data_IF_793492858869
#
_entry.id   IF_793492858869
#
_cell.length_a   1.000
_cell.length_b   1.000
_cell.length_c   1.000
_cell.angle_alpha   90.00
_cell.angle_beta   90.00
_cell.angle_gamma   90.00
#
_symmetry.space_group_name_H-M   'P 1'
#
loop_
_entity.id
_entity.type
_entity.pdbx_description
1 polymer ?
#
# COMPACT_ATOMS: atom_id res chain seq x y z
N UNK A 1 9.88 -9.72 12.70
CA UNK A 1 10.67 -9.54 11.73
C UNK A 1 11.45 -8.08 11.95
N UNK A 2 12.75 -8.23 11.24
CA UNK A 2 13.96 -7.73 11.89
C UNK A 2 13.17 -6.04 11.17
N UNK A 3 13.48 -4.90 12.26
CA UNK A 3 13.50 -3.86 12.11
C UNK A 3 15.05 -3.18 11.12
N UNK A 4 15.03 -2.94 9.96
CA UNK A 4 15.68 -2.55 9.42
C UNK A 4 15.88 -1.00 9.46
N UNK A 5 17.01 -0.24 9.00
CA UNK A 5 17.49 0.73 8.79
C UNK A 5 18.02 1.33 7.78
N UNK A 6 16.95 2.89 7.85
CA UNK A 6 17.96 3.80 6.70
C UNK A 6 18.96 4.64 7.04
N UNK A 7 19.70 4.67 6.98
CA UNK A 7 20.91 6.05 7.10
C UNK A 7 20.77 6.97 5.95
N UNK A 8 20.67 7.73 6.73
CA UNK A 8 20.71 9.16 5.88
C UNK A 8 21.79 10.03 6.16
N UNK A 9 22.56 10.15 4.68
CA UNK A 9 23.87 10.25 5.24
C UNK A 9 24.17 11.59 4.44
N UNK A 10 24.58 13.46 5.14
CA UNK A 10 25.02 14.45 4.44
C UNK A 10 26.56 14.39 4.37
N UNK A 11 26.90 14.45 3.33
CA UNK A 11 28.78 14.32 3.11
C UNK A 11 28.67 15.82 2.43
N UNK A 12 27.69 16.78 2.24
CA UNK A 12 28.12 18.17 2.27
C UNK A 12 28.89 18.98 3.37
N UNK A 13 29.50 20.19 2.93
CA UNK A 13 29.98 21.08 4.32
C UNK A 13 28.87 22.24 5.12
N UNK A 14 28.20 21.35 4.55
CA UNK A 14 26.94 22.33 5.66
C UNK A 14 25.81 21.46 5.87
N UNK A 15 24.70 21.55 7.65
CA UNK A 15 23.47 20.73 7.59
C UNK A 15 22.71 21.04 6.36
N UNK A 16 22.01 19.55 6.05
CA UNK A 16 20.83 19.31 4.91
C UNK A 16 19.51 18.78 6.12
N UNK A 17 18.64 20.04 5.11
CA UNK A 17 17.15 19.39 5.84
C UNK A 17 16.62 18.20 4.54
N UNK A 18 16.06 17.52 5.28
CA UNK A 18 15.47 16.29 4.46
C UNK A 18 13.54 16.32 4.82
N UNK A 19 13.12 16.21 4.01
CA UNK A 19 11.48 15.41 4.56
C UNK A 19 11.63 14.13 4.77
N UNK A 20 10.72 13.43 5.66
CA UNK A 20 10.81 11.81 5.44
C UNK A 20 9.21 11.27 5.69
N UNK A 21 8.95 10.70 4.58
CA UNK A 21 7.28 10.65 4.54
C UNK A 21 7.85 8.59 4.92
N UNK A 22 6.53 8.18 5.27
CA UNK A 22 6.37 6.69 6.02
C UNK A 22 6.80 6.98 6.80
N UNK A 23 7.85 7.51 7.39
CA UNK A 23 9.07 7.07 8.35
C UNK A 23 8.87 8.20 9.73
N UNK A 24 9.53 7.77 10.66
CA UNK A 24 9.43 9.31 11.46
C UNK A 24 8.60 10.00 12.17
N UNK A 25 7.56 9.26 12.00
CA UNK A 25 6.35 10.34 11.79
C UNK A 25 6.02 11.39 11.12
N UNK A 26 6.36 11.46 9.61
CA UNK A 26 6.75 12.03 8.80
C UNK A 26 6.75 13.26 9.01
N UNK A 27 7.95 13.44 10.44
CA UNK A 27 8.86 14.47 10.45
C UNK A 27 10.37 14.79 9.80
N UNK A 28 10.18 15.94 9.47
CA UNK A 28 11.44 16.56 8.74
C UNK A 28 12.53 16.14 9.78
N UNK A 29 13.63 16.02 9.43
CA UNK A 29 15.23 16.07 9.60
C UNK A 29 16.01 17.03 9.38
N UNK A 30 17.37 17.34 10.31
CA UNK A 30 18.41 17.78 9.76
C UNK A 30 19.68 17.52 10.26
N UNK A 31 20.31 16.84 9.14
CA UNK A 31 21.41 16.41 9.06
C UNK A 31 22.51 16.86 8.82
N UNK A 32 23.59 17.51 10.14
CA UNK A 32 24.30 18.43 10.18
C UNK A 32 25.58 17.66 9.08
N UNK A 33 26.79 18.58 8.44
CA UNK A 33 27.61 18.67 7.81
C UNK A 33 28.62 17.23 8.20
N UNK A 34 28.36 16.46 7.14
CA UNK A 34 29.39 15.37 7.82
C UNK A 34 29.09 14.70 8.38
N UNK A 35 27.77 14.32 8.32
CA UNK A 35 26.90 13.11 9.41
C UNK A 35 26.24 12.27 9.07
N UNK A 36 25.41 11.56 9.65
CA UNK A 36 24.45 10.36 9.51
C UNK A 36 23.52 10.29 10.38
N UNK A 37 21.88 10.29 9.92
CA UNK A 37 21.47 10.02 11.40
C UNK A 37 20.33 8.22 10.83
N UNK A 38 20.24 7.19 11.44
CA UNK A 38 19.39 6.40 11.50
C UNK A 38 17.74 6.91 11.49
N UNK A 39 17.24 5.94 10.56
CA UNK A 39 16.06 6.32 10.66
C UNK A 39 15.26 5.10 10.29
N UNK A 40 14.39 4.24 11.66
CA UNK A 40 13.65 2.95 11.45
C UNK A 40 12.63 3.14 10.76
N UNK A 41 12.86 1.74 9.60
CA UNK A 41 12.51 1.44 8.44
C UNK A 41 11.54 -0.10 8.54
N UNK A 42 10.44 -0.40 9.15
CA UNK A 42 10.36 -1.99 9.65
C UNK A 42 9.75 -2.60 7.81
N UNK A 43 9.87 -3.61 7.52
CA UNK A 43 9.33 -4.30 6.72
C UNK A 43 7.66 -4.43 6.34
N UNK A 44 7.52 -3.81 5.23
CA UNK A 44 6.40 -4.24 5.04
C UNK A 44 5.71 -2.66 4.90
N UNK A 45 7.10 -1.71 4.84
CA UNK A 45 7.14 -0.14 4.76
C UNK A 45 7.30 0.30 3.63
N UNK A 46 6.49 2.02 3.19
CA UNK A 46 7.16 2.58 2.18
C UNK A 46 7.04 4.01 2.40
N UNK A 47 7.92 4.71 2.20
CA UNK A 47 8.10 5.90 1.95
C UNK A 47 9.20 6.84 1.01
N UNK A 48 9.53 7.84 1.76
CA UNK A 48 10.80 8.63 0.84
C UNK A 48 11.46 9.84 1.71
N UNK A 49 12.55 9.81 1.47
CA UNK A 49 13.81 10.64 1.92
C UNK A 49 14.12 11.92 1.25
N UNK A 50 13.78 13.02 1.39
CA UNK A 50 13.65 14.37 0.21
C UNK A 50 14.35 14.97 0.40
N UNK A 51 15.38 15.21 0.04
CA UNK A 51 16.20 17.03 0.43
C UNK A 51 15.53 18.23 -0.15
N UNK A 52 15.80 19.25 0.97
CA UNK A 52 14.90 20.21 0.89
C UNK A 52 15.71 21.32 0.21
N UNK A 53 15.55 21.90 -0.62
CA UNK A 53 16.60 23.56 -1.12
C UNK A 53 15.85 24.86 -1.10
N UNK A 54 16.07 25.56 -0.23
CA UNK A 54 15.07 26.43 0.08
C UNK A 54 13.44 26.45 0.70
N UNK A 55 13.80 25.43 1.21
CA UNK A 55 12.12 24.99 1.82
C UNK A 55 11.54 24.57 0.36
N UNK A 56 12.16 24.24 -0.68
CA UNK A 56 11.07 23.37 -1.85
C UNK A 56 11.73 22.14 -2.35
N UNK A 57 11.14 21.13 -2.73
CA UNK A 57 11.54 19.23 -2.82
C UNK A 57 12.35 19.78 -3.63
N UNK A 58 13.55 18.86 -3.32
CA UNK A 58 14.73 18.31 -5.03
C UNK A 58 14.66 16.85 -5.06
N UNK A 59 15.69 16.26 -4.45
CA UNK A 59 16.24 14.68 -5.32
C UNK A 59 15.28 13.99 -3.98
N UNK A 60 14.69 12.96 -4.42
CA UNK A 60 14.04 12.15 -3.72
C UNK A 60 14.26 10.47 -3.76
N UNK A 61 14.60 9.99 -2.37
CA UNK A 61 14.81 8.15 -2.67
C UNK A 61 13.37 8.24 -2.08
N UNK A 62 12.82 7.11 -3.22
CA UNK A 62 11.92 6.34 -2.54
C UNK A 62 12.58 5.04 -2.47
N UNK A 63 11.73 4.71 -1.00
CA UNK A 63 11.88 3.22 -0.95
C UNK A 63 10.83 2.73 -0.43
N UNK A 64 10.58 1.30 -0.59
CA UNK A 64 9.88 0.25 -0.22
C UNK A 64 10.53 -0.81 0.35
N UNK A 65 10.37 -1.60 1.63
CA UNK A 65 11.22 -2.39 2.70
C UNK A 65 10.47 -3.45 2.55
N UNK A 66 11.44 -4.89 1.90
CA UNK A 66 10.48 -5.94 1.85
C UNK A 66 9.63 -5.93 0.89
N UNK A 67 9.67 -5.60 -0.27
CA UNK A 67 8.20 -5.17 -1.47
C UNK A 67 8.15 -5.84 -2.58
N UNK A 68 8.71 -5.81 -3.55
CA UNK A 68 8.54 -6.77 -4.86
C UNK A 68 9.36 -8.23 -4.50
N UNK A 69 8.64 -9.10 -4.39
CA UNK A 69 9.24 -10.60 -4.28
C UNK A 69 10.04 -10.74 -2.67
N UNK A 70 9.81 -9.94 -1.79
CA UNK A 70 9.71 -9.78 -0.49
C UNK A 70 11.69 -9.27 -0.94
N UNK A 71 11.77 -8.17 -1.78
CA UNK A 71 13.27 -7.46 -1.65
C UNK A 71 12.85 -6.21 -1.55
N UNK A 72 13.97 -5.04 -1.07
CA UNK A 72 13.75 -4.05 -0.82
C UNK A 72 13.94 -3.40 -2.39
N UNK A 73 12.88 -2.44 -2.69
CA UNK A 73 12.63 -1.69 -3.61
C UNK A 73 12.84 -0.15 -3.60
N UNK A 74 14.29 0.62 -4.03
CA UNK A 74 14.38 1.36 -4.07
C UNK A 74 14.75 2.42 -5.20
N UNK A 75 14.94 3.81 -5.87
CA UNK A 75 14.75 4.50 -6.60
C UNK A 75 15.29 5.83 -6.10
N UNK A 76 16.00 6.83 -6.97
CA UNK A 76 16.25 8.05 -7.05
C UNK A 76 15.92 8.69 -7.98
N UNK A 77 14.48 9.70 -7.80
CA UNK A 77 14.07 10.95 -8.49
C UNK A 77 14.27 12.05 -8.11
N UNK A 78 14.47 12.58 -9.54
CA UNK A 78 14.87 14.14 -9.36
C UNK A 78 13.23 14.96 -9.92
N UNK A 79 12.18 14.04 -9.87
CA UNK A 79 10.82 14.19 -10.33
C UNK A 79 10.01 15.40 -9.68
N UNK A 80 10.43 15.93 -8.59
CA UNK A 80 10.07 16.72 -7.46
C UNK A 80 10.81 17.94 -7.34
N UNK A 81 12.22 18.22 -8.08
CA UNK A 81 12.86 18.94 -7.89
C UNK A 81 14.65 18.92 -7.97
N UNK A 82 15.29 19.54 -8.03
CA UNK A 82 16.77 18.99 -7.57
C UNK A 82 17.89 20.34 -7.62
N UNK A 83 18.53 20.43 -6.67
CA UNK A 83 19.00 21.21 -5.65
C UNK A 83 20.65 20.93 -5.36
N UNK A 84 20.96 19.43 -5.70
CA UNK A 84 21.98 18.74 -4.61
C UNK A 84 22.56 17.51 -5.53
N UNK A 85 22.66 16.56 -4.95
CA UNK A 85 23.35 14.82 -5.54
C UNK A 85 23.12 14.20 -4.55
N UNK A 86 22.00 12.98 -5.35
CA UNK A 86 21.81 11.95 -4.60
C UNK A 86 21.84 10.56 -5.01
N UNK A 87 22.36 9.57 -4.10
CA UNK A 87 22.17 7.92 -4.31
C UNK A 87 21.55 7.26 -3.49
N UNK A 88 20.87 6.35 -3.76
CA UNK A 88 20.69 5.61 -2.48
C UNK A 88 21.22 3.94 -2.61
N UNK A 89 21.42 2.56 -1.76
CA UNK A 89 21.88 1.75 -1.91
C UNK A 89 21.69 1.04 -1.21
N UNK A 90 21.56 -0.63 -1.18
CA UNK A 90 21.47 -1.16 -0.12
C UNK A 90 22.81 -0.60 0.67
N UNK A 91 23.39 -1.24 2.10
CA UNK A 91 24.29 -1.26 2.84
C UNK A 91 25.16 -2.45 2.79
N UNK A 92 26.53 -1.79 1.85
CA UNK A 92 27.66 -2.34 1.95
C UNK A 92 27.68 -3.55 0.41
N UNK A 93 26.34 -2.90 -0.59
CA UNK A 93 26.58 -3.36 -1.81
C UNK A 93 26.60 -2.56 -3.01
N UNK A 94 27.54 -1.52 -3.10
CA UNK A 94 27.46 -0.33 -4.50
C UNK A 94 26.51 -1.07 -5.61
N UNK A 95 26.51 -2.23 -6.09
CA UNK A 95 25.91 -2.86 -7.37
C UNK A 95 24.33 -2.43 -6.99
N UNK A 96 23.37 -1.78 -6.45
CA UNK A 96 22.69 -1.60 -6.22
C UNK A 96 22.11 0.00 -6.38
N UNK A 97 23.34 0.53 -6.50
CA UNK A 97 23.34 1.75 -6.23
C UNK A 97 22.35 2.82 -7.50
N UNK A 98 21.76 3.41 -7.25
CA UNK A 98 20.78 4.48 -7.60
C UNK A 98 20.80 6.09 -7.97
N UNK A 99 20.94 6.57 -8.75
CA UNK A 99 20.98 7.95 -9.05
C UNK A 99 21.86 8.93 -9.21
N UNK A 100 22.43 9.58 -9.69
CA UNK A 100 23.31 10.39 -10.19
C UNK A 100 24.51 11.06 -8.99
N UNK A 101 25.53 10.36 -8.75
CA UNK A 101 26.42 11.39 -7.54
C UNK A 101 26.77 12.49 -8.20
N UNK A 102 26.52 12.98 -8.94
CA UNK A 102 26.89 14.22 -9.78
C UNK A 102 25.82 14.95 -10.46
N UNK A 103 24.77 14.64 -10.08
CA UNK A 103 23.90 15.37 -11.23
C UNK A 103 23.77 16.92 -10.97
N UNK A 104 24.08 17.32 -9.99
CA UNK A 104 24.24 19.17 -10.25
C UNK A 104 25.54 19.46 -11.05
N UNK A 105 26.79 18.50 -10.97
CA UNK A 105 27.55 19.35 -11.61
C UNK A 105 27.75 18.54 -13.61
N UNK A 106 26.77 17.94 -14.04
CA UNK A 106 26.24 17.05 -15.06
C UNK A 106 25.15 18.34 -15.67
N UNK A 107 24.21 19.07 -14.58
CA UNK A 107 23.17 19.76 -14.86
C UNK A 107 23.99 21.06 -14.90
N UNK A 108 24.97 21.58 -14.58
CA UNK A 108 25.65 22.91 -14.64
C UNK A 108 26.49 23.10 -16.13
N UNK A 109 26.96 21.61 -16.51
CA UNK A 109 27.67 21.14 -17.78
C UNK A 109 26.95 21.10 -18.51
N UNK A 110 25.52 20.85 -18.43
CA UNK A 110 24.97 21.19 -19.37
C UNK A 110 24.07 22.48 -19.89
N UNK A 111 23.88 23.10 -18.86
CA UNK A 111 23.62 24.00 -18.45
C UNK A 111 24.46 25.29 -19.74
N UNK A 112 26.23 25.45 -18.99
CA UNK A 112 26.64 26.07 -19.68
C UNK A 112 27.12 25.89 -21.40
N UNK A 113 26.74 24.87 -21.67
CA UNK A 113 26.01 24.67 -23.41
C UNK A 113 25.07 25.01 -23.63
N UNK A 114 24.07 25.34 -22.89
CA UNK A 114 22.81 25.14 -23.88
C UNK A 114 22.39 26.48 -23.97
N UNK A 115 21.62 26.73 -25.70
CA UNK A 115 21.68 27.40 -26.13
C UNK A 115 20.82 28.97 -25.41
N UNK A 116 20.69 30.12 -25.59
CA UNK A 116 20.24 31.21 -24.98
C UNK A 116 18.58 30.88 -24.96
N UNK A 117 18.08 30.25 -26.28
CA UNK A 117 16.94 29.85 -26.40
C UNK A 117 16.36 29.02 -25.56
N UNK A 118 17.09 28.01 -25.07
CA UNK A 118 17.04 27.26 -24.12
C UNK A 118 16.79 27.56 -23.08
N UNK A 119 17.89 28.57 -22.90
CA UNK A 119 18.00 29.20 -21.19
C UNK A 119 16.50 30.05 -21.24
N UNK A 120 16.18 30.68 -22.07
CA UNK A 120 15.24 31.77 -22.10
C UNK A 120 13.93 30.82 -22.10
N UNK A 121 13.52 29.57 -22.26
CA UNK A 121 12.63 28.71 -21.92
C UNK A 121 12.40 27.87 -20.44
N UNK A 122 13.72 27.81 -20.01
CA UNK A 122 13.82 27.61 -19.18
C UNK A 122 14.09 28.33 -17.54
N UNK A 123 14.14 29.66 -17.83
CA UNK A 123 14.17 30.18 -16.74
C UNK A 123 13.39 30.65 -15.84
N UNK A 124 12.33 30.26 -15.59
CA UNK A 124 11.24 30.43 -14.91
C UNK A 124 11.30 29.29 -13.92
N UNK A 125 12.32 28.44 -13.61
CA UNK A 125 12.41 26.79 -13.64
C UNK A 125 13.72 26.18 -13.27
N UNK A 126 14.49 26.90 -13.80
CA UNK A 126 16.24 26.81 -13.53
C UNK A 126 16.56 28.02 -12.75
N UNK A 127 16.96 28.14 -11.88
CA UNK A 127 17.34 28.35 -10.41
C UNK A 127 19.43 28.80 -10.96
N UNK A 128 19.26 30.25 -10.82
CA UNK A 128 20.60 30.58 -11.34
C UNK A 128 21.22 31.33 -9.89
N UNK A 129 22.41 30.42 -9.30
CA UNK A 129 23.12 31.92 -8.71
C UNK A 129 24.41 31.86 -9.42
N UNK A 130 25.51 33.41 -9.78
CA UNK A 130 27.09 33.38 -10.24
C UNK A 130 26.68 32.97 -11.61
N UNK A 131 25.73 32.26 -12.20
CA UNK A 131 25.98 31.88 -13.26
C UNK A 131 26.29 30.52 -13.26
N UNK A 132 25.53 29.73 -12.32
CA UNK A 132 25.87 28.47 -11.78
C UNK A 132 24.07 28.08 -11.47
N UNK A 133 23.29 27.09 -12.07
CA UNK A 133 22.65 26.66 -11.47
C UNK A 133 22.62 25.83 -10.62
N UNK A 134 21.84 26.56 -9.00
CA UNK A 134 21.82 26.25 -7.45
C UNK A 134 20.32 25.32 -7.34
N UNK A 135 19.18 25.23 -8.48
CA UNK A 135 18.11 24.47 -8.20
C UNK A 135 17.45 24.59 -9.58
N UNK A 136 16.70 23.34 -9.74
CA UNK A 136 15.43 23.40 -10.52
C UNK A 136 14.31 23.19 -9.74
N UNK A 137 13.47 23.27 -10.13
CA UNK A 137 11.59 22.97 -9.82
C UNK A 137 11.79 21.51 -10.65
N UNK A 138 10.22 21.06 -10.11
CA UNK A 138 9.81 19.75 -10.41
C UNK A 138 9.51 19.59 -12.20
N UNK A 139 10.21 18.73 -12.63
CA UNK A 139 10.51 18.58 -14.15
C UNK A 139 8.99 17.96 -14.42
N UNK A 140 8.00 17.22 -13.83
CA UNK A 140 6.91 17.16 -14.30
C UNK A 140 5.76 17.78 -14.52
N UNK A 141 6.34 19.14 -14.15
CA UNK A 141 5.50 20.35 -14.24
C UNK A 141 5.61 21.30 -15.16
N UNK A 142 7.30 20.75 -15.85
CA UNK A 142 7.86 21.74 -17.14
C UNK A 142 8.36 20.44 -18.04
N UNK A 143 7.84 20.50 -19.15
CA UNK A 143 7.98 19.56 -20.55
C UNK A 143 9.33 19.85 -20.57
N UNK A 144 9.74 21.19 -21.18
CA UNK A 144 10.78 21.89 -22.12
C UNK A 144 11.60 21.63 -20.54
N UNK A 145 11.89 21.30 -19.49
CA UNK A 145 12.43 21.19 -18.29
C UNK A 145 12.86 19.36 -18.49
N UNK A 146 12.10 18.39 -18.80
CA UNK A 146 11.96 17.54 -18.21
C UNK A 146 13.22 16.66 -19.77
N UNK A 147 12.73 17.49 -20.98
CA UNK A 147 13.31 17.19 -22.05
C UNK A 147 14.97 17.55 -21.61
N UNK A 148 15.22 18.62 -21.07
CA UNK A 148 16.53 19.34 -20.84
C UNK A 148 17.29 18.39 -19.90
N UNK A 149 16.91 17.99 -18.85
CA UNK A 149 17.22 17.43 -18.09
C UNK A 149 17.62 15.51 -18.34
N UNK A 150 16.98 15.29 -19.76
CA UNK A 150 16.95 13.78 -20.05
C UNK A 150 18.04 13.94 -20.73
N UNK A 151 18.97 15.12 -20.90
CA UNK A 151 20.04 15.56 -22.30
C UNK A 151 20.83 14.95 -21.24
N UNK A 152 21.35 14.84 -19.80
CA UNK A 152 22.35 14.36 -19.21
C UNK A 152 21.91 13.38 -18.59
N UNK A 153 21.12 13.33 -17.72
CA UNK A 153 20.84 12.14 -16.65
C UNK A 153 19.68 11.03 -16.98
N UNK A 154 19.27 11.03 -18.08
CA UNK A 154 18.82 9.65 -19.03
C UNK A 154 19.31 8.76 -18.22
N UNK A 155 18.56 7.49 -17.42
CA UNK A 155 19.02 6.27 -16.94
C UNK A 155 19.93 6.31 -16.07
N UNK A 156 19.92 7.82 -15.57
CA UNK A 156 20.96 7.85 -14.02
C UNK A 156 19.92 7.97 -12.88
N UNK A 157 18.98 8.96 -12.80
CA UNK A 157 18.13 9.50 -12.10
C UNK A 157 16.20 9.01 -13.30
N UNK A 158 15.79 8.79 -11.80
CA UNK A 158 14.07 8.77 -12.37
C UNK A 158 13.92 10.14 -12.30
N UNK A 159 13.38 10.57 -13.90
CA UNK A 159 13.21 12.31 -14.03
C UNK A 159 11.85 12.73 -14.57
N UNK A 160 10.93 11.77 -14.64
CA UNK A 160 9.55 12.66 -15.21
C UNK A 160 8.76 10.99 -14.51
N UNK A 161 8.52 11.00 -16.28
CA UNK A 161 6.92 10.07 -16.67
C UNK A 161 6.91 8.57 -16.17
N UNK A 162 7.97 7.99 -14.97
CA UNK A 162 7.71 6.39 -14.62
C UNK A 162 6.21 5.84 -15.41
N UNK A 163 6.18 4.51 -15.45
CA UNK A 163 4.60 3.79 -15.27
C UNK A 163 3.92 3.80 -14.84
N UNK A 164 3.15 4.98 -14.74
CA UNK A 164 1.58 5.43 -14.17
C UNK A 164 0.41 5.88 -15.05
N UNK A 165 -0.27 5.18 -14.46
CA UNK A 165 -1.93 4.89 -15.44
C UNK A 165 -1.82 4.42 -16.59
N UNK A 166 -1.58 3.26 -16.64
CA UNK A 166 -1.24 2.52 -17.64
C UNK A 166 -0.56 3.23 -19.06
N UNK A 167 0.12 4.44 -18.66
CA UNK A 167 1.38 4.39 -19.58
C UNK A 167 2.45 4.04 -19.35
N UNK A 168 3.56 3.21 -20.67
CA UNK A 168 4.62 2.46 -20.38
C UNK A 168 5.75 3.03 -19.36
N UNK A 169 5.53 4.77 -19.32
CA UNK A 169 6.67 5.44 -19.07
C UNK A 169 8.16 5.05 -19.93
N UNK A 170 8.46 6.33 -19.56
CA UNK A 170 9.64 5.73 -20.35
C UNK A 170 11.08 4.63 -19.33
N UNK A 171 11.89 4.19 -20.67
CA UNK A 171 12.08 2.85 -19.70
C UNK A 171 13.39 2.70 -19.29
N UNK A 172 14.17 3.78 -19.68
CA UNK A 172 15.56 4.36 -18.80
C UNK A 172 14.99 4.69 -17.30
N UNK A 173 13.95 5.10 -17.09
CA UNK A 173 13.32 5.62 -15.37
C UNK A 173 12.97 4.21 -14.61
N UNK A 174 12.27 3.38 -15.70
CA UNK A 174 11.62 2.23 -15.30
C UNK A 174 12.86 1.35 -14.95
N UNK A 175 14.34 1.20 -15.40
CA UNK A 175 15.24 0.75 -15.33
C UNK A 175 16.25 0.99 -13.90
N UNK A 176 15.15 2.16 -13.26
CA UNK A 176 16.23 3.11 -11.84
C UNK A 176 15.05 1.86 -10.80
N UNK A 177 13.80 2.06 -11.31
CA UNK A 177 12.94 1.27 -10.17
C UNK A 177 12.89 0.12 -10.46
N UNK A 178 13.83 -1.04 -10.23
CA UNK A 178 14.65 -2.39 -10.26
C UNK A 178 14.51 -2.71 -8.65
N UNK A 179 14.05 -4.00 -7.79
CA UNK A 179 14.17 -4.52 -7.06
C UNK A 179 15.69 -4.56 -6.99
N UNK A 180 16.17 -4.67 -4.92
CA UNK A 180 17.69 -5.06 -4.63
C UNK A 180 17.52 -6.41 -4.58
N UNK A 181 18.70 -7.02 -4.10
CA UNK A 181 18.96 -7.96 -3.71
C UNK A 181 19.08 -8.49 -1.99
N UNK A 182 17.35 -9.16 -2.10
CA UNK A 182 17.16 -9.44 -0.66
C UNK A 182 16.84 -7.92 0.39
N UNK A 183 16.47 -8.27 1.50
CA UNK A 183 16.35 -6.72 2.53
C UNK A 183 17.07 -6.44 3.94
N UNK A 184 17.46 -5.30 3.55
CA UNK A 184 18.76 -5.34 4.06
C UNK A 184 18.70 -3.29 4.68
N UNK A 185 19.86 -3.14 5.39
CA UNK A 185 19.77 -1.64 5.74
C UNK A 185 20.28 -0.54 4.50
N UNK A 186 19.41 -0.09 4.00
CA UNK A 186 19.44 1.24 3.13
C UNK A 186 20.29 2.42 3.47
N UNK A 187 21.12 2.82 2.49
CA UNK A 187 21.71 3.91 2.56
C UNK A 187 21.78 4.80 2.06
N UNK A 188 21.00 6.07 1.80
CA UNK A 188 21.25 7.72 1.35
C UNK A 188 22.02 8.44 1.49
N UNK A 189 22.51 8.48 0.10
CA UNK A 189 23.47 9.88 0.79
C UNK A 189 23.17 11.19 -0.15
N UNK A 190 23.56 12.17 0.60
CA UNK A 190 23.36 13.25 -0.49
C UNK A 190 25.17 14.39 -0.12
N UNK A 191 25.25 14.95 -0.96
CA UNK A 191 26.35 15.90 -0.96
C UNK A 191 26.03 16.73 -2.12
N UNK A 192 26.47 17.99 -1.81
CA UNK A 192 26.60 19.02 -2.89
C UNK A 192 27.82 19.09 -3.52
N UNK A 193 28.80 18.03 -3.30
CA UNK A 193 29.86 17.87 -4.52
C UNK A 193 29.42 16.20 -4.84
N UNK A 194 30.02 15.18 -4.35
CA UNK A 194 30.35 14.08 -4.95
C UNK A 194 29.42 13.17 -3.90
N UNK A 195 28.08 12.63 -4.12
CA UNK A 195 27.56 11.32 -3.45
C UNK A 195 27.60 10.27 -3.22
N UNK A 196 29.04 9.67 -4.12
CA UNK A 196 29.01 8.43 -3.98
C UNK A 196 29.81 8.38 -2.23
N UNK A 197 28.88 7.15 -2.02
CA UNK A 197 29.56 6.58 -0.47
C UNK A 197 31.04 6.14 -0.34
N UNK A 198 31.63 7.27 0.19
CA UNK A 198 33.14 6.70 0.28
C UNK A 198 33.41 5.69 1.88
N UNK A 199 32.75 4.39 1.36
CA UNK A 199 32.72 3.48 2.13
C UNK A 199 34.02 2.19 2.31
N UNK A 200 34.83 2.87 1.74
CA UNK A 200 36.38 2.27 1.62
C UNK A 200 36.47 1.71 3.27
N UNK A 201 37.37 1.15 3.44
CA UNK A 201 37.54 0.12 4.47
C UNK A 201 38.34 1.51 6.18
N UNK A 202 38.13 2.76 5.34
CA UNK A 202 38.87 3.44 6.57
C UNK A 202 37.69 4.74 7.35
N UNK A 203 36.48 4.33 7.19
CA UNK A 203 35.19 5.46 7.54
C UNK A 203 34.77 4.86 9.14
N UNK A 204 36.19 4.00 9.34
CA UNK A 204 35.82 3.30 11.40
C UNK A 204 36.74 4.34 12.32
N UNK A 205 37.73 5.60 11.05
CA UNK A 205 38.36 6.47 12.91
C UNK A 205 37.46 7.82 12.98
N UNK A 206 36.43 8.03 12.93
CA UNK A 206 35.82 9.36 12.78
C UNK A 206 34.90 9.26 13.88
N UNK A 207 34.42 8.33 14.11
CA UNK A 207 33.40 8.23 15.48
C UNK A 207 33.98 8.01 16.76
N UNK A 208 34.89 8.50 16.81
CA UNK A 208 35.57 8.60 18.55
C UNK A 208 36.02 10.15 19.00
N UNK A 209 34.75 11.21 19.12
CA UNK A 209 34.73 11.74 20.66
C UNK A 209 33.25 11.83 20.90
N UNK A 210 33.48 11.14 22.34
CA UNK A 210 32.20 10.67 23.19
C UNK A 210 31.98 12.21 23.81
N UNK A 211 30.63 12.53 23.96
CA UNK A 211 30.25 13.29 24.37
C UNK A 211 29.33 12.74 25.77
N UNK A 212 29.69 12.77 27.35
CA UNK A 212 29.15 12.26 27.82
C UNK A 212 27.61 12.20 28.22
N UNK A 213 27.01 10.93 28.16
CA UNK A 213 25.72 10.88 28.65
C UNK A 213 25.41 11.02 30.30
N UNK A 214 24.75 12.59 30.97
CA UNK A 214 24.00 12.37 32.06
C UNK A 214 23.38 11.07 32.31
N UNK A 215 23.46 10.42 33.60
CA UNK A 215 22.55 9.26 33.86
C UNK A 215 21.66 9.80 34.97
N UNK A 216 20.28 9.76 34.90
CA UNK A 216 19.40 9.99 35.98
C UNK A 216 19.03 8.58 36.52
N UNK A 217 19.72 8.38 37.80
CA UNK A 217 19.27 7.29 38.40
C UNK A 217 17.48 7.47 38.86
N UNK A 218 17.00 6.42 38.67
CA UNK A 218 15.77 5.93 39.75
C UNK A 218 15.57 4.57 40.29
N UNK A 219 16.36 4.49 41.42
CA UNK A 219 16.03 2.99 41.57
C UNK A 219 14.36 3.17 42.40
N UNK A 220 13.64 1.72 42.03
CA UNK A 220 12.88 1.32 42.79
C UNK A 220 12.74 -0.29 42.59
N UNK A 221 12.81 -0.81 43.81
CA UNK A 221 12.29 -2.61 44.35
C UNK A 221 11.70 -3.44 43.14
N UNK A 222 11.77 -4.26 42.92
CA UNK A 222 10.88 -5.47 42.88
C UNK A 222 10.84 -6.30 44.11
N UNK A 223 9.34 -6.50 44.38
CA UNK A 223 8.93 -8.02 44.77
C UNK A 223 8.95 -9.39 44.08
N UNK A 224 9.37 -10.68 44.52
CA UNK A 224 9.34 -11.82 44.09
C UNK A 224 7.95 -12.04 44.06
N UNK A 225 7.71 -12.86 42.99
CA UNK A 225 6.26 -13.61 42.20
C UNK A 225 5.89 -14.67 43.86
N UNK A 226 4.81 -15.01 43.96
CA UNK A 226 4.19 -15.83 44.82
C UNK A 226 3.12 -16.83 44.20
N UNK A 227 3.26 -18.07 44.14
CA UNK A 227 2.39 -19.45 43.97
C UNK A 227 1.09 -18.96 44.01
N UNK A 228 0.29 -19.48 43.21
CA UNK A 228 -1.42 -19.81 43.02
C UNK A 228 -1.20 -21.58 42.68
N UNK A 229 -2.14 -22.61 43.40
CA UNK A 229 -2.32 -23.69 42.88
C UNK A 229 -3.33 -23.61 41.94
N UNK A 230 -3.13 -24.71 41.30
CA UNK A 230 -4.45 -25.16 39.92
C UNK A 230 -5.61 -25.78 40.76
N UNK A 231 -6.49 -25.94 40.80
CA UNK A 231 -7.54 -26.91 41.18
C UNK A 231 -7.97 -28.04 40.03
N UNK A 232 -7.46 -29.57 40.40
CA UNK A 232 -7.85 -30.35 39.38
C UNK A 232 -9.78 -30.72 39.65
N UNK A 233 -9.93 -30.73 38.46
CA UNK A 233 -11.37 -31.79 38.52
C UNK A 233 -11.64 -32.67 37.68
N UNK A 234 -12.26 -33.60 37.90
CA UNK A 234 -12.45 -35.09 37.89
C UNK A 234 -12.85 -35.11 36.54
N UNK A 235 -12.78 -36.09 36.45
CA UNK A 235 -13.20 -37.02 34.73
C UNK A 235 -14.26 -37.83 35.49
N UNK A 236 -15.73 -37.93 34.73
CA UNK A 236 -16.70 -38.98 34.49
C UNK A 236 -17.25 -39.07 32.95
N UNK A 237 -16.77 -40.63 32.80
CA UNK A 237 -17.54 -41.57 31.53
C UNK A 237 -18.45 -42.14 32.47
N UNK A 238 -19.82 -41.92 31.47
CA UNK A 238 -20.52 -42.83 30.14
C UNK A 238 -21.65 -42.48 30.39
N UNK A 239 -22.42 -42.76 29.20
CA UNK A 239 -22.73 -43.39 28.83
C UNK A 239 -24.09 -43.14 27.60
N UNK A 240 -24.57 -43.90 26.70
CA UNK A 240 -25.35 -43.39 25.84
C UNK A 240 -26.85 -43.47 25.98
N UNK A 241 -28.07 -42.85 24.88
CA UNK A 241 -29.08 -43.13 24.53
C UNK A 241 -29.47 -43.12 23.07
N UNK A 242 -29.73 -44.06 22.44
CA UNK A 242 -30.81 -44.57 21.32
C UNK A 242 -31.36 -43.58 20.21
N UNK A 243 -31.42 -44.38 19.36
CA UNK A 243 -32.33 -43.94 18.57
C UNK A 243 -33.47 -45.04 18.34
N UNK A 244 -34.86 -43.98 18.09
CA UNK A 244 -35.89 -44.50 17.47
C UNK A 244 -37.01 -44.07 17.65
N UNK A 245 -37.63 -43.39 16.72
CA UNK A 245 -39.61 -43.08 16.47
C UNK A 245 -40.04 -41.84 16.99
N UNK A 246 -41.29 -41.05 16.18
CA UNK A 246 -41.24 -40.73 14.82
C UNK A 246 -41.45 -39.21 14.38
N UNK A 247 -42.16 -38.95 13.44
CA UNK A 247 -42.66 -38.11 12.47
C UNK A 247 -43.89 -37.45 12.69
N UNK A 248 -44.24 -36.17 13.36
CA UNK A 248 -45.71 -35.51 13.68
C UNK A 248 -45.04 -34.14 13.57
N UNK A 249 -45.51 -33.34 12.62
CA UNK A 249 -45.31 -31.59 11.42
C UNK A 249 -46.77 -31.19 12.90
N UNK A 250 -46.22 -30.30 13.21
CA UNK A 250 -47.79 -29.33 13.66
C UNK A 250 -47.73 -28.30 12.79
N UNK A 251 -48.91 -27.79 11.99
CA UNK A 251 -49.32 -27.01 11.21
C UNK A 251 -49.09 -25.84 12.93
N UNK A 252 -48.66 -24.92 12.11
CA UNK A 252 -48.91 -23.32 13.44
C UNK A 252 -48.98 -22.15 12.65
N UNK A 253 -50.52 -21.68 12.70
CA UNK A 253 -51.09 -20.47 12.40
C UNK A 253 -50.71 -19.47 12.75
N UNK A 254 -50.61 -18.70 11.76
CA UNK A 254 -50.29 -16.90 12.41
C UNK A 254 -51.67 -16.53 12.82
N UNK A 255 -51.55 -16.09 13.95
CA UNK A 255 -51.99 -14.91 14.46
C UNK A 255 -50.57 -14.27 15.69
N UNK A 256 -50.92 -13.04 15.30
CA UNK A 256 -50.30 -11.62 16.33
C UNK A 256 -49.72 -11.77 17.27
N UNK A 257 -48.33 -12.26 17.69
CA UNK A 257 -48.09 -12.08 19.58
C UNK A 257 -47.30 -10.82 19.48
N UNK A 258 -47.66 -9.59 19.94
CA UNK A 258 -46.74 -8.80 20.75
C UNK A 258 -45.76 -9.00 21.74
N UNK A 259 -44.82 -8.78 21.14
CA UNK A 259 -43.29 -9.22 21.36
C UNK A 259 -43.26 -7.59 22.75
N UNK A 260 -43.15 -8.41 23.93
CA UNK A 260 -42.32 -7.12 24.97
C UNK A 260 -41.31 -6.37 25.01
N UNK A 261 -41.26 -5.39 24.85
CA UNK A 261 -39.98 -4.08 24.68
C UNK A 261 -38.85 -4.99 25.79
N UNK A 262 -38.08 -5.68 25.29
CA UNK A 262 -36.47 -5.90 26.01
C UNK A 262 -35.77 -4.61 25.50
N UNK A 263 -35.69 -3.82 26.51
CA UNK A 263 -34.42 -3.19 26.92
C UNK A 263 -33.00 -4.20 26.49
N UNK A 264 -32.63 -4.47 25.14
CA UNK A 264 -31.70 -4.80 24.99
C UNK A 264 -30.58 -3.99 24.69
N UNK A 265 -30.03 -3.67 26.17
CA UNK A 265 -28.25 -3.53 26.04
C UNK A 265 -28.06 -3.76 24.77
N UNK A 266 -27.29 -3.34 24.12
CA UNK A 266 -26.54 -3.48 22.85
C UNK A 266 -25.14 -4.05 22.96
N UNK A 267 -25.21 -5.57 23.30
CA UNK A 267 -23.77 -6.47 23.39
C UNK A 267 -22.72 -5.69 21.95
N UNK A 268 -21.87 -5.03 22.69
CA UNK A 268 -21.39 -4.28 20.88
C UNK A 268 -21.03 -5.54 20.35
N UNK A 269 -21.76 -5.95 19.25
CA UNK A 269 -21.58 -6.95 18.28
C UNK A 269 -19.80 -7.03 17.59
N UNK A 270 -18.96 -8.13 17.80
CA UNK A 270 -18.05 -8.39 17.23
C UNK A 270 -17.95 -7.83 15.88
N UNK A 271 -17.16 -6.96 15.31
CA UNK A 271 -16.76 -6.11 14.22
C UNK A 271 -16.31 -7.74 12.98
N UNK A 272 -17.03 -7.71 11.92
CA UNK A 272 -16.42 -8.86 10.57
C UNK A 272 -17.78 -8.45 9.82
N UNK A 273 -17.21 -9.27 9.24
CA UNK A 273 -18.19 -10.07 7.40
C UNK A 273 -18.82 -11.25 7.77
N UNK A 274 -20.07 -11.11 7.74
CA UNK A 274 -20.88 -12.25 7.12
C UNK A 274 -21.03 -12.69 5.57
N UNK A 275 -19.92 -13.23 5.60
CA UNK A 275 -19.32 -13.78 4.00
C UNK A 275 -20.18 -15.50 3.86
N UNK A 276 -20.82 -15.10 2.45
CA UNK A 276 -21.65 -16.29 1.71
C UNK A 276 -21.08 -16.65 0.27
N UNK A 277 -20.88 -17.87 0.61
CA UNK A 277 -20.53 -18.64 -1.30
C UNK A 277 -21.65 -18.73 -1.94
N UNK A 278 -22.43 -18.04 -2.77
CA UNK A 278 -23.49 -18.70 -3.45
C UNK A 278 -23.04 -18.89 -4.88
N UNK A 279 -21.86 -19.73 -5.38
CA UNK A 279 -21.05 -20.44 -6.56
C UNK A 279 -21.92 -21.86 -6.17
N UNK A 280 -21.68 -22.62 -7.19
CA UNK A 280 -21.69 -23.74 -7.50
C UNK A 280 -20.64 -24.59 -7.14
N UNK A 281 -19.73 -23.98 -6.26
CA UNK A 281 -18.68 -24.43 -6.07
C UNK A 281 -17.79 -24.62 -5.03
N UNK A 282 -16.98 -25.52 -4.39
CA UNK A 282 -16.30 -24.89 -2.78
C UNK A 282 -15.73 -23.34 -3.39
N UNK A 283 -14.83 -22.89 -2.65
CA UNK A 283 -14.21 -21.45 -2.49
C UNK A 283 -13.64 -21.08 -1.35
N UNK A 284 -12.20 -20.69 -1.80
CA UNK A 284 -11.58 -20.05 -0.57
C UNK A 284 -11.34 -19.22 -0.69
N UNK A 285 -11.50 -18.21 0.03
CA UNK A 285 -11.64 -16.48 0.56
C UNK A 285 -10.71 -16.12 1.53
N UNK A 286 -10.24 -14.85 0.62
CA UNK A 286 -8.62 -14.75 1.89
C UNK A 286 -9.15 -13.21 1.57
N UNK A 287 -8.68 -12.98 3.13
CA UNK A 287 -9.17 -11.24 3.60
C UNK A 287 -7.73 -10.26 3.85
N UNK A 288 -7.65 -9.64 2.58
CA UNK A 288 -6.10 -8.58 2.75
C UNK A 288 -6.57 -7.49 3.63
N UNK A 289 -5.41 -7.17 4.74
CA UNK A 289 -5.82 -6.03 5.09
C UNK A 289 -4.55 -4.90 4.15
N UNK A 290 -4.88 -3.46 4.34
CA UNK A 290 -4.42 -2.57 3.40
C UNK A 290 -2.87 -2.69 4.08
N UNK A 291 -1.82 -2.16 3.30
CA UNK A 291 -0.96 -1.67 3.81
C UNK A 291 -0.69 -0.29 4.59
N UNK A 292 -1.57 0.57 4.00
CA UNK A 292 -1.18 1.67 4.09
C UNK A 292 -2.72 2.34 4.58
N UNK A 293 -3.36 2.03 6.20
CA UNK A 293 -4.25 2.73 7.03
C UNK A 293 -4.29 4.36 7.59
N UNK A 294 -4.58 4.76 7.12
CA UNK A 294 -4.74 5.97 7.31
C UNK A 294 -4.97 7.88 6.54
N UNK A 295 -3.99 7.68 5.67
CA UNK A 295 -3.83 8.76 4.61
C UNK A 295 -4.57 9.33 3.39
N UNK A 296 -5.63 8.38 3.17
CA UNK A 296 -6.24 8.55 2.07
C UNK A 296 -6.02 7.80 0.96
N UNK A 297 -4.90 6.98 0.60
CA UNK A 297 -4.44 6.11 -0.05
C UNK A 297 -4.88 4.64 0.32
N UNK A 298 -5.76 3.67 -0.32
CA UNK A 298 -5.90 2.31 -0.04
C UNK A 298 -4.12 1.35 -0.82
N UNK A 299 -3.36 1.13 -0.56
CA UNK A 299 -2.65 0.24 -0.54
C UNK A 299 -3.03 -0.98 -0.26
N UNK A 300 -2.93 -1.74 -2.02
CA UNK A 300 -3.22 -3.31 -2.07
C UNK A 300 -2.00 -4.22 -1.55
N UNK A 301 -2.44 -4.52 -0.37
CA UNK A 301 -1.70 -6.14 -0.12
C UNK A 301 -2.33 -7.09 -1.12
N UNK A 302 -1.25 -7.44 -2.22
CA UNK A 302 -1.65 -8.67 -2.54
C UNK A 302 -1.28 -10.22 -2.38
N UNK A 303 -0.23 -10.13 -1.70
CA UNK A 303 0.69 -11.59 -1.45
C UNK A 303 0.51 -12.04 -0.01
N UNK A 304 0.12 -10.87 0.90
CA UNK A 304 0.00 -11.34 2.74
C UNK A 304 -1.19 -11.72 3.33
N UNK A 305 -2.44 -12.59 3.08
CA UNK A 305 -3.24 -12.60 3.39
C UNK A 305 -3.29 -12.77 4.79
N UNK A 306 -4.37 -12.01 5.92
CA UNK A 306 -4.55 -12.26 7.18
C UNK A 306 -5.03 -13.65 7.66
N UNK A 307 -6.17 -13.79 7.04
CA UNK A 307 -7.03 -14.58 7.15
C UNK A 307 -7.64 -15.38 6.06
N UNK A 308 -7.93 -16.42 6.17
CA UNK A 308 -8.98 -17.29 4.88
C UNK A 308 -9.79 -18.46 5.46
N UNK A 309 -11.34 -18.56 4.95
CA UNK A 309 -12.42 -18.92 4.96
C UNK A 309 -12.84 -19.94 3.61
N UNK A 310 -12.84 -21.07 3.71
CA UNK A 310 -13.18 -22.28 2.64
C UNK A 310 -14.58 -22.42 2.86
N UNK A 311 -15.64 -22.06 1.71
CA UNK A 311 -16.89 -22.60 2.24
C UNK A 311 -17.49 -23.39 0.94
N UNK A 312 -18.33 -24.14 1.41
CA UNK A 312 -19.13 -25.60 0.34
C UNK A 312 -20.16 -24.27 -0.20
N UNK A 313 -20.57 -24.82 -1.35
CA UNK A 313 -21.94 -24.40 -2.21
C UNK A 313 -22.88 -23.48 -0.94
N UNK A 314 -23.25 -22.37 -1.10
CA UNK A 314 -24.52 -22.02 -0.79
C UNK A 314 -24.55 -21.93 0.92
N UNK A 315 -23.09 -22.03 1.51
CA UNK A 315 -22.21 -22.33 3.00
C UNK A 315 -22.56 -20.53 3.14
N UNK A 316 -22.56 -20.07 4.37
CA UNK A 316 -22.24 -18.69 5.30
C UNK A 316 -21.16 -19.08 6.49
N UNK A 317 -20.74 -18.08 6.75
CA UNK A 317 -19.51 -18.14 8.27
C UNK A 317 -19.67 -16.47 8.41
N UNK A 318 -19.65 -16.65 9.79
CA UNK A 318 -19.33 -14.92 10.32
C UNK A 318 -17.67 -14.85 10.59
N UNK A 319 -17.06 -14.37 9.90
CA UNK A 319 -15.21 -14.21 9.83
C UNK A 319 -15.10 -12.71 10.49
N UNK A 320 -15.11 -12.61 12.24
CA UNK A 320 -14.70 -12.06 13.06
C UNK A 320 -12.97 -11.04 12.50
N UNK A 321 -13.24 -10.24 12.62
CA UNK A 321 -12.00 -9.27 12.16
C UNK A 321 -11.66 -8.16 13.07
N UNK A 322 -10.69 -7.49 13.05
CA UNK A 322 -10.58 -6.29 14.18
C UNK A 322 -10.95 -5.48 13.89
N UNK A 323 -11.50 -4.37 14.87
CA UNK A 323 -12.11 -2.85 14.46
C UNK A 323 -11.24 -2.19 13.68
N UNK A 324 -10.15 -2.14 13.55
CA UNK A 324 -9.16 -1.19 12.76
C UNK A 324 -8.88 -2.55 11.19
N UNK A 325 -9.78 -3.19 11.37
CA UNK A 325 -9.25 -3.73 9.60
C UNK A 325 -9.77 -2.41 8.91
N UNK A 326 -8.87 -2.37 7.70
CA UNK A 326 -9.28 -1.84 6.52
C UNK A 326 -8.42 -2.35 5.33
N UNK A 327 -9.82 -3.03 4.29
CA UNK A 327 -8.68 -3.76 3.69
C UNK A 327 -10.00 -4.00 2.15
N UNK A 328 -9.89 -6.20 1.94
CA UNK A 328 -10.82 -6.85 1.15
C UNK A 328 -10.63 -7.88 1.55
N UNK A 329 -11.97 -8.31 1.00
CA UNK A 329 -12.20 -9.95 1.18
C UNK A 329 -12.13 -10.35 -0.58
N UNK A 330 -11.01 -11.43 -1.55
CA UNK A 330 -11.28 -12.08 -2.85
C UNK A 330 -10.95 -13.26 -2.82
N UNK A 331 -11.29 -14.28 -3.84
CA UNK A 331 -11.88 -15.18 -4.30
C UNK A 331 -10.09 -15.55 -4.47
N UNK A 332 -9.83 -16.77 -3.88
CA UNK A 332 -8.40 -17.41 -4.00
C UNK A 332 -7.37 -15.99 -3.68
N UNK A 333 -6.40 -16.76 -4.10
CA UNK A 333 -5.25 -15.55 -4.04
C UNK A 333 -4.59 -15.25 -5.60
N UNK A 334 -5.43 -15.48 -6.44
CA UNK A 334 -4.53 -14.74 -7.99
C UNK A 334 -5.95 -13.59 -8.91
N UNK A 335 -5.11 -12.81 -9.07
CA UNK A 335 -5.62 -11.84 -10.10
C UNK A 335 -6.20 -12.55 -11.48
N UNK A 336 -6.86 -12.18 -12.32
CA UNK A 336 -7.62 -11.20 -11.61
C UNK A 336 -8.54 -11.32 -10.88
N UNK A 337 -8.92 -10.38 -10.09
CA UNK A 337 -10.45 -11.11 -9.01
C UNK A 337 -11.11 -9.51 -8.48
N UNK A 338 -12.53 -9.96 -8.31
CA UNK A 338 -13.35 -9.45 -7.78
C UNK A 338 -13.20 -9.61 -6.46
N UNK A 339 -13.16 -7.58 -5.93
CA UNK A 339 -13.25 -7.33 -4.71
C UNK A 339 -14.22 -6.91 -3.88
N UNK A 340 -14.07 -7.37 -2.63
CA UNK A 340 -15.24 -6.62 -1.40
C UNK A 340 -14.32 -6.03 -0.79
N UNK A 341 -14.22 -4.18 -0.60
CA UNK A 341 -13.37 -3.38 0.28
C UNK A 341 -13.94 -2.98 1.25
N UNK A 342 -13.88 -2.91 2.32
CA UNK A 342 -14.33 -2.64 3.81
C UNK A 342 -13.42 -1.79 4.79
N UNK A 343 -14.05 -0.94 5.74
CA UNK A 343 -13.23 -0.71 6.66
C UNK A 343 -14.31 -0.95 7.76
N UNK A 344 -14.14 -1.60 8.92
CA UNK A 344 -15.23 -2.16 9.65
C UNK A 344 -15.34 -0.77 11.44
N UNK A 345 -14.60 0.59 11.04
CA UNK A 345 -14.33 1.05 12.25
C UNK A 345 -14.03 2.44 11.44
N UNK A 346 -14.61 3.39 10.64
CA UNK A 346 -14.48 4.66 9.97
C UNK A 346 -14.61 5.21 11.00
N UNK A 347 -13.18 6.12 10.79
CA UNK A 347 -12.97 7.92 12.18
C UNK A 347 -13.98 8.59 12.39
N UNK A 348 -14.73 8.66 11.11
CA UNK A 348 -15.79 9.61 11.16
C UNK A 348 -17.28 9.42 11.63
N UNK A 349 -17.24 8.23 11.74
CA UNK A 349 -19.18 7.60 12.25
C UNK A 349 -18.57 6.97 12.66
N UNK A 350 -17.37 5.98 13.25
CA UNK A 350 -17.52 4.52 13.74
C UNK A 350 -18.64 3.78 13.18
N UNK A 351 -18.92 3.76 12.19
CA UNK A 351 -19.35 2.73 11.35
C UNK A 351 -18.53 1.71 10.63
N UNK A 352 -18.64 0.57 9.63
CA UNK A 352 -18.16 -0.33 8.72
C UNK A 352 -18.92 0.37 7.35
N UNK A 353 -17.66 0.98 6.62
CA UNK A 353 -18.25 1.28 5.10
C UNK A 353 -17.38 0.32 4.54
N UNK A 354 -18.24 -0.33 3.10
CA UNK A 354 -17.61 -1.01 2.04
C UNK A 354 -18.63 -0.78 0.59
N UNK A 355 -17.57 -1.46 -0.20
CA UNK A 355 -18.16 -1.56 -1.56
C UNK A 355 -17.28 -2.69 -2.59
N UNK A 356 -17.70 -2.66 -3.84
CA UNK A 356 -17.18 -3.78 -4.82
C UNK A 356 -16.69 -2.47 -5.82
N UNK A 357 -15.15 -3.35 -6.04
CA UNK A 357 -14.11 -2.68 -7.05
C UNK A 357 -13.79 -4.63 -7.98
N UNK A 358 -13.63 -4.02 -9.17
CA UNK A 358 -13.34 -4.18 -10.04
C UNK A 358 -12.15 -3.70 -10.79
N UNK A 359 -11.48 -3.16 -10.01
CA UNK A 359 -10.36 -2.19 -10.49
C UNK A 359 -9.17 -3.29 -10.84
N UNK A 360 -8.90 -4.17 -10.44
CA UNK A 360 -7.92 -5.64 -10.25
C UNK A 360 -8.80 -6.72 -11.08
N UNK A 361 -10.26 -6.57 -11.54
CA UNK A 361 -10.21 -7.33 -12.30
C UNK A 361 -11.92 -7.57 -12.14
N UNK A 362 -12.27 -8.90 -12.75
CA UNK A 362 -13.72 -9.25 -12.67
C UNK A 362 -13.50 -11.01 -12.11
N UNK A 363 -13.80 -11.63 -11.47
CA UNK A 363 -13.56 -13.40 -11.43
C UNK A 363 -15.25 -13.74 -11.43
N UNK A 364 -15.95 -13.07 -10.71
CA UNK A 364 -17.57 -13.24 -10.62
C UNK A 364 -18.31 -12.22 -9.94
N UNK A 365 -19.51 -12.53 -10.02
CA UNK A 365 -20.28 -11.26 -9.25
C UNK A 365 -20.40 -11.05 -7.97
N UNK A 366 -20.07 -10.03 -7.03
CA UNK A 366 -20.33 -9.64 -5.85
C UNK A 366 -21.25 -8.76 -5.41
N UNK A 367 -21.80 -8.88 -3.78
CA UNK A 367 -22.61 -7.85 -3.33
C UNK A 367 -22.34 -7.35 -1.87
N UNK A 368 -22.24 -6.08 -1.85
CA UNK A 368 -21.97 -5.87 0.00
C UNK A 368 -23.29 -5.07 0.36
N UNK A 369 -23.50 -5.67 1.69
CA UNK A 369 -24.89 -5.11 2.61
C UNK A 369 -24.45 -4.56 4.36
N UNK A 370 -25.47 -3.81 4.28
CA UNK A 370 -25.41 -3.26 6.11
C UNK A 370 -26.08 -4.20 6.71
N UNK A 371 -25.84 -4.30 7.68
CA UNK A 371 -25.85 -5.60 8.97
C UNK A 371 -26.99 -4.94 10.02
N UNK A 372 -27.01 -3.78 10.05
CA UNK A 372 -27.60 -2.89 11.05
C UNK A 372 -28.89 -2.39 10.94
N UNK A 373 -29.64 -3.16 10.00
CA UNK A 373 -31.14 -3.38 9.67
C UNK A 373 -31.43 -1.88 9.35
N UNK A 374 -30.74 -1.59 8.28
CA UNK A 374 -30.86 0.00 7.33
C UNK A 374 -30.60 -0.57 6.29
N UNK A 375 -30.98 -1.72 5.74
CA UNK A 375 -31.11 -2.41 4.74
C UNK A 375 -30.48 -2.42 3.37
N UNK A 376 -29.31 -1.43 3.46
CA UNK A 376 -28.01 -0.75 2.02
C UNK A 376 -27.84 -1.72 1.58
N UNK A 377 -27.64 -2.43 0.14
CA UNK A 377 -27.04 -3.21 -0.59
C UNK A 377 -26.37 -2.59 -1.71
N UNK A 378 -24.69 -2.77 -2.17
CA UNK A 378 -24.68 -2.25 -3.29
C UNK A 378 -23.83 -3.50 -4.07
N UNK A 379 -23.19 -3.65 -5.75
CA UNK A 379 -22.17 -4.70 -5.97
C UNK A 379 -23.23 -5.21 -6.95
N UNK A 380 -22.62 -6.51 -7.58
CA UNK A 380 -23.23 -6.94 -8.99
C UNK A 380 -24.12 -8.29 -7.95
N UNK A 381 -25.20 -8.37 -8.00
CA UNK A 381 -26.01 -9.28 -7.72
C UNK A 381 -26.23 -10.54 -8.61
N UNK A 382 -27.10 -11.67 -8.12
CA UNK A 382 -27.72 -12.75 -8.66
C UNK A 382 -28.24 -12.14 -10.27
N UNK A 383 -28.63 -11.15 -10.77
CA UNK A 383 -28.79 -10.65 -11.87
C UNK A 383 -27.37 -10.63 -13.12
N UNK A 384 -26.24 -10.48 -12.60
CA UNK A 384 -24.76 -10.44 -13.35
C UNK A 384 -24.06 -11.50 -13.12
N UNK A 385 -24.66 -12.64 -12.41
CA UNK A 385 -23.99 -14.11 -11.94
C UNK A 385 -23.16 -14.36 -13.26
N UNK A 386 -23.01 -14.52 -14.10
CA UNK A 386 -22.69 -14.61 -15.59
C UNK A 386 -22.00 -13.51 -16.43
N UNK A 387 -21.50 -12.55 -15.55
CA UNK A 387 -20.82 -11.44 -16.14
C UNK A 387 -19.45 -11.98 -16.60
N UNK A 388 -19.11 -12.95 -16.28
CA UNK A 388 -17.46 -13.12 -16.62
C UNK A 388 -17.60 -13.88 -18.07
N UNK A 389 -18.64 -14.73 -18.39
CA UNK A 389 -19.09 -16.00 -19.10
C UNK A 389 -19.57 -15.06 -20.52
N UNK A 390 -20.48 -13.68 -20.22
CA UNK A 390 -20.46 -13.41 -21.43
C UNK A 390 -19.51 -12.28 -21.72
N UNK A 391 -19.05 -11.67 -20.92
CA UNK A 391 -17.52 -10.88 -21.56
C UNK A 391 -16.94 -11.40 -23.08
N UNK A 392 -16.55 -9.82 -23.83
CA UNK A 392 -15.97 -10.58 -24.66
C UNK A 392 -14.39 -10.78 -25.03
N UNK A 393 -13.77 -11.61 -25.45
CA UNK A 393 -12.80 -12.21 -25.12
C UNK A 393 -11.40 -11.49 -25.54
N UNK A 394 -11.63 -10.28 -25.74
CA UNK A 394 -10.75 -9.06 -25.53
C UNK A 394 -10.30 -8.26 -24.08
N UNK A 395 -11.58 -8.89 -23.18
CA UNK A 395 -12.01 -8.43 -21.88
C UNK A 395 -11.30 -9.53 -20.87
N UNK A 396 -10.81 -10.49 -21.93
CA UNK A 396 -10.77 -11.79 -20.74
C UNK A 396 -9.45 -12.08 -20.83
N UNK A 397 -8.98 -12.19 -19.54
CA UNK A 397 -7.81 -13.00 -18.73
C UNK A 397 -7.84 -14.14 -18.64
N UNK A 398 -7.01 -15.03 -18.52
CA UNK A 398 -7.03 -16.14 -17.74
C UNK A 398 -5.99 -15.95 -16.43
N UNK A 399 -5.89 -16.36 -15.17
CA UNK A 399 -5.12 -16.31 -14.35
C UNK A 399 -4.76 -17.78 -14.18
N UNK A 400 -3.66 -17.24 -13.49
CA UNK A 400 -2.49 -18.19 -13.24
C UNK A 400 -3.00 -19.49 -13.14
N UNK A 401 -4.00 -19.63 -12.39
CA UNK A 401 -4.20 -21.01 -12.41
C UNK A 401 -5.60 -21.67 -13.72
N UNK A 402 -5.34 -21.11 -14.70
CA UNK A 402 -5.90 -20.80 -16.13
C UNK A 402 -7.47 -20.90 -15.85
N UNK A 403 -8.06 -20.02 -14.31
CA UNK A 403 -9.56 -19.92 -14.79
C UNK A 403 -9.56 -18.25 -15.95
N UNK A 404 -11.18 -18.32 -16.49
CA UNK A 404 -10.86 -17.27 -17.15
C UNK A 404 -11.43 -15.98 -15.92
N UNK A 405 -10.87 -14.73 -16.16
CA UNK A 405 -11.23 -13.61 -15.56
C UNK A 405 -11.49 -12.48 -16.66
N UNK A 406 -12.29 -11.77 -16.62
CA UNK A 406 -12.60 -10.19 -16.86
C UNK A 406 -11.27 -9.74 -16.49
N UNK A 407 -9.87 -9.15 -17.45
CA UNK A 407 -8.83 -8.38 -16.92
C UNK A 407 -8.86 -7.24 -16.06
N UNK A 408 -8.08 -7.04 -15.44
CA UNK A 408 -7.92 -5.11 -14.59
C UNK A 408 -8.26 -4.25 -15.84
N UNK A 409 -8.81 -3.05 -15.26
CA UNK A 409 -9.11 -1.94 -15.52
C UNK A 409 -8.57 -0.76 -14.83
N UNK A 410 -7.78 -0.97 -14.03
CA UNK A 410 -6.58 0.02 -13.88
C UNK A 410 -4.89 -0.47 -14.28
N UNK A 411 -5.14 -2.00 -14.71
CA UNK A 411 -3.67 -2.02 -14.78
C UNK A 411 -2.97 -2.85 -13.37
N UNK A 412 -2.23 -3.51 -13.19
CA UNK A 412 -1.73 -4.12 -12.43
C UNK A 412 -0.29 -4.60 -13.10
N UNK A 413 0.23 -5.26 -11.98
CA UNK A 413 2.28 -5.57 -12.13
C UNK A 413 2.37 -6.32 -13.25
N UNK A 414 1.36 -7.01 -13.64
CA UNK A 414 1.26 -7.93 -15.16
C UNK A 414 0.85 -7.53 -16.60
N UNK A 415 0.57 -5.84 -16.42
CA UNK A 415 -0.25 -4.91 -17.39
C UNK A 415 -0.71 -3.93 -17.43
N UNK A 416 -0.80 -3.31 -18.29
CA UNK A 416 -1.75 -1.98 -18.28
C UNK A 416 -3.55 -2.36 -18.19
N UNK A 417 -4.07 -1.28 -18.28
CA UNK A 417 -5.64 -1.12 -18.34
C UNK A 417 -6.14 -2.00 -19.31
N UNK A 418 -7.02 -2.85 -19.32
CA UNK A 418 -7.76 -3.38 -20.32
C UNK A 418 -9.10 -2.55 -20.87
N UNK A 419 -9.14 -2.13 -21.90
CA UNK A 419 -9.96 -1.08 -22.44
C UNK A 419 -11.21 -1.56 -23.13
N UNK A 420 -11.07 -3.11 -23.06
CA UNK A 420 -12.33 -3.98 -23.51
C UNK A 420 -13.33 -4.13 -22.13
N UNK A 421 -12.16 -4.76 -21.06
CA UNK A 421 -12.71 -4.69 -19.84
C UNK A 421 -13.55 -3.53 -19.20
N UNK A 422 -12.95 -2.82 -19.40
CA UNK A 422 -13.69 -0.94 -19.35
C UNK A 422 -14.72 -0.59 -19.60
N UNK A 423 -14.85 -0.62 -21.14
CA UNK A 423 -15.97 -0.74 -22.10
C UNK A 423 -17.28 -1.39 -21.56
N UNK A 424 -16.89 -2.69 -21.38
CA UNK A 424 -17.12 -3.99 -21.17
C UNK A 424 -18.48 -3.55 -19.67
N UNK A 425 -17.54 -3.56 -18.32
CA UNK A 425 -17.79 -3.43 -17.41
C UNK A 425 -18.80 -2.08 -16.97
N UNK A 426 -18.58 -1.00 -17.63
CA UNK A 426 -19.22 0.27 -17.86
C UNK A 426 -20.70 -0.14 -18.18
N UNK A 427 -20.62 -0.80 -19.67
CA UNK A 427 -21.80 -1.09 -20.10
C UNK A 427 -22.90 -2.32 -19.20
N UNK A 428 -22.31 -3.03 -18.32
CA UNK A 428 -23.30 -4.47 -18.09
C UNK A 428 -23.45 -4.27 -16.59
N UNK A 429 -22.63 -3.35 -15.90
CA UNK A 429 -22.35 -3.22 -14.28
C UNK A 429 -22.48 -1.57 -13.99
N UNK A 430 -21.94 -0.87 -14.78
CA UNK A 430 -21.55 0.66 -14.29
C UNK A 430 -21.31 1.17 -12.92
N UNK A 431 -20.85 2.42 -13.02
CA UNK A 431 -19.74 2.72 -12.17
C UNK A 431 -20.68 3.20 -10.71
N UNK A 432 -21.94 3.05 -10.64
CA UNK A 432 -22.81 3.33 -9.28
C UNK A 432 -22.91 1.65 -8.76
N UNK A 433 -22.32 0.45 -9.42
CA UNK A 433 -22.61 -0.99 -8.93
C UNK A 433 -21.04 -1.49 -8.32
N UNK A 434 -20.06 -0.89 -8.88
CA UNK A 434 -18.79 -1.13 -8.55
C UNK A 434 -17.56 0.11 -9.09
N UNK A 435 -16.64 -0.09 -8.10
CA UNK A 435 -15.34 0.66 -8.60
C UNK A 435 -15.46 0.03 -10.03
N UNK A 436 -14.82 0.73 -11.01
CA UNK A 436 -14.47 -0.07 -12.48
C UNK A 436 -13.20 0.56 -12.81
N UNK A 437 -13.28 2.05 -12.79
CA UNK A 437 -12.06 3.11 -13.48
C UNK A 437 -12.21 3.88 -11.87
N UNK A 438 -10.51 4.14 -11.71
CA UNK A 438 -10.34 4.88 -10.16
C UNK A 438 -11.46 6.17 -10.09
N UNK A 439 -11.32 7.15 -8.95
CA UNK A 439 -12.22 8.37 -8.88
C UNK A 439 -13.13 7.82 -7.78
N UNK A 440 -14.44 9.16 -7.53
CA UNK A 440 -15.59 8.83 -6.72
C UNK A 440 -17.13 8.55 -7.68
N UNK A 441 -18.00 7.65 -7.11
CA UNK A 441 -19.11 7.84 -7.51
C UNK A 441 -19.85 6.10 -7.04
N UNK A 442 -19.46 5.62 -6.54
CA UNK A 442 -19.93 4.27 -5.77
C UNK A 442 -20.48 4.63 -4.73
N UNK A 443 -21.73 4.92 -4.53
CA UNK A 443 -22.46 4.92 -3.08
C UNK A 443 -21.19 3.54 -2.08
N UNK A 444 -20.94 3.83 -1.67
CA UNK A 444 -20.93 3.11 -0.22
C UNK A 444 -22.00 2.85 0.89
N UNK A 445 -21.72 1.55 1.25
CA UNK A 445 -22.18 0.37 1.94
C UNK A 445 -22.22 0.65 3.35
N UNK A 446 -23.09 1.82 4.38
CA UNK A 446 -22.46 2.47 5.60
C UNK A 446 -23.44 1.28 6.74
N UNK A 447 -22.66 0.54 7.77
CA UNK A 447 -23.26 -0.18 8.81
C UNK A 447 -23.03 0.03 10.29
N UNK A 448 -23.63 0.08 11.10
CA UNK A 448 -23.57 0.90 12.05
C UNK A 448 -23.06 0.11 13.36
N UNK A 449 -23.38 -1.09 13.04
CA UNK A 449 -23.18 -2.63 14.04
C UNK A 449 -21.33 -2.90 13.32
N UNK A 450 -20.59 -2.40 12.65
CA UNK A 450 -19.26 -2.48 12.48
C UNK A 450 -19.22 -3.74 11.66
N UNK A 451 -20.40 -4.16 10.98
CA UNK A 451 -20.22 -5.46 10.14
C UNK A 451 -21.03 -5.39 9.20
N UNK A 452 -21.01 -6.23 7.73
CA UNK A 452 -21.48 -6.33 6.78
C UNK A 452 -21.55 -7.45 6.37
N UNK A 453 -21.94 -7.76 5.33
CA UNK A 453 -22.49 -9.31 4.94
C UNK A 453 -22.23 -9.11 3.43
N UNK A 454 -20.85 -9.55 2.90
CA UNK A 454 -20.64 -9.88 1.69
C UNK A 454 -21.07 -11.54 1.16
N UNK A 455 -21.68 -11.17 -0.27
CA UNK A 455 -22.52 -12.37 -0.79
C UNK A 455 -21.71 -12.45 -2.64
N UNK A 456 -20.85 -13.70 -2.23
CA UNK A 456 -19.90 -13.69 -3.35
C UNK A 456 -20.65 -15.13 -4.69
N UNK A 457 -20.99 -14.82 -5.97
CA UNK A 457 -21.99 -15.33 -6.79
C UNK A 457 -21.10 -16.66 -7.35
#
# INVERSE_FOLDING_TARGET
>A
MGAHTIFVRNMSGKPQEFEVHGWNNNKNITVKAHSEVKISAPDGSSGAIIALHDGHEGEQAEITKNGFGGNDFFDVSVIVGAGGNMVVQQVGDAKTRKGDAHFMQSLNTAWSKASQDTKNKLKNCVHVSNGKVVRIDAPKNFPELEKFVRTFADGKAYIGVGAWNGQLGNANDNNQSSAGHGNKDILVCYSDGDATPNDGFHAQSLAAESVPSETVLVTDSVPAPEDKKEPIVTVSEASPLDLNAPTDLPTINLASVEMPALNARAVSAEPGIQLTNKSKKECTYYFYDNYWNGNGTAGANFDHPLKHVALKPGASQFVALPATFKGRVQRGTQLPATWAEFQLDASNDHAAHGDISLQQGCDGAATIASTDGSNRINGLGADLADVVAKAPEAAIRKKPNGERAIDTTVGNWNGGPNRAAIDYLNRVVGQKRAYIVGGTGVPDVASKNRRLAVVMY
#
